data_IF_053640712906
#
_entry.id   IF_053640712906
#
_cell.length_a   1.000
_cell.length_b   1.000
_cell.length_c   1.000
_cell.angle_alpha   90.00
_cell.angle_beta   90.00
_cell.angle_gamma   90.00
#
_symmetry.space_group_name_H-M   'P 1'
#
loop_
_entity.id
_entity.type
_entity.pdbx_description
1 polymer ?
#
# COMPACT_ATOMS: atom_id res chain seq x y z
N UNK A 1 -13.60 11.39 11.69
CA UNK A 1 -13.53 10.09 12.09
C UNK A 1 -14.12 9.06 11.50
N UNK A 2 -15.35 9.58 10.73
CA UNK A 2 -15.54 8.76 9.54
C UNK A 2 -14.82 8.05 8.56
N UNK A 3 -14.26 8.97 8.08
CA UNK A 3 -13.31 9.00 6.60
C UNK A 3 -12.33 8.18 7.60
N UNK A 4 -11.51 8.18 8.66
CA UNK A 4 -10.68 7.25 8.80
C UNK A 4 -11.07 6.16 9.38
N UNK A 5 -11.99 5.85 10.05
CA UNK A 5 -12.79 4.52 9.80
C UNK A 5 -12.74 3.97 8.61
N UNK A 6 -13.62 4.39 7.73
CA UNK A 6 -14.19 3.71 6.35
C UNK A 6 -12.43 3.41 5.12
N UNK A 7 -11.84 4.14 5.33
CA UNK A 7 -10.18 4.34 4.73
C UNK A 7 -9.96 2.73 5.55
N UNK A 8 -9.70 2.38 7.08
CA UNK A 8 -8.96 1.44 7.46
C UNK A 8 -9.98 0.06 6.77
N UNK A 9 -11.48 0.64 7.22
CA UNK A 9 -12.59 -0.39 6.67
C UNK A 9 -11.90 -0.87 4.93
N UNK A 10 -11.88 -0.19 4.17
CA UNK A 10 -11.77 -0.19 2.66
C UNK A 10 -10.64 -1.33 2.55
N UNK A 11 -9.08 -0.57 3.34
CA UNK A 11 -7.70 -1.08 3.07
C UNK A 11 -8.15 -2.49 3.66
N UNK A 12 -8.85 -3.06 4.55
CA UNK A 12 -8.88 -3.91 5.55
C UNK A 12 -9.61 -4.98 4.46
N UNK A 13 -10.56 -4.83 4.14
CA UNK A 13 -11.29 -5.48 2.89
C UNK A 13 -10.72 -5.63 1.98
N UNK A 14 -9.67 -4.67 1.01
CA UNK A 14 -9.09 -5.24 -0.04
C UNK A 14 -7.98 -6.15 0.38
N UNK A 15 -7.14 -5.96 1.28
CA UNK A 15 -6.06 -7.10 1.71
C UNK A 15 -6.60 -8.33 2.41
N UNK A 16 -7.66 -8.49 3.01
CA UNK A 16 -8.09 -9.43 2.58
C UNK A 16 -8.74 -10.11 1.18
N UNK A 17 -9.35 -9.52 0.63
CA UNK A 17 -9.36 -10.15 -1.12
C UNK A 17 -8.33 -10.72 -1.37
N UNK A 18 -6.93 -9.57 -1.54
CA UNK A 18 -5.76 -10.22 -1.78
C UNK A 18 -5.42 -11.59 -1.53
N UNK A 19 -5.48 -11.44 0.03
CA UNK A 19 -4.97 -12.72 0.74
C UNK A 19 -5.91 -13.91 0.32
N UNK A 20 -7.34 -14.01 0.12
CA UNK A 20 -8.04 -15.27 -0.37
C UNK A 20 -7.81 -15.40 -1.81
N UNK A 21 -6.84 -14.63 -2.66
CA UNK A 21 -6.91 -14.63 -3.86
C UNK A 21 -5.18 -15.67 -4.26
N UNK A 22 -4.36 -15.76 -2.61
CA UNK A 22 -3.57 -16.21 -2.40
C UNK A 22 -2.43 -15.76 -3.74
N UNK A 23 -1.85 -17.18 -4.26
CA UNK A 23 -0.42 -17.13 -5.59
C UNK A 23 -1.94 -17.21 -6.71
N UNK A 24 -2.71 -16.99 -7.09
CA UNK A 24 -3.11 -17.29 -8.26
C UNK A 24 -3.60 -16.33 -8.78
N UNK A 25 -3.13 -14.93 -8.38
CA UNK A 25 -2.78 -13.70 -8.95
C UNK A 25 -1.17 -13.28 -9.56
N UNK A 26 -1.19 -12.43 -10.85
CA UNK A 26 0.00 -12.34 -10.95
C UNK A 26 0.99 -11.66 -10.06
N UNK A 27 2.21 -11.97 -9.37
CA UNK A 27 3.12 -11.22 -8.85
C UNK A 27 3.39 -9.38 -9.14
N UNK A 28 3.43 -9.10 -10.08
CA UNK A 28 3.61 -7.87 -10.90
C UNK A 28 2.18 -7.07 -10.29
N UNK A 29 1.42 -7.73 -10.93
CA UNK A 29 -0.47 -7.23 -10.29
C UNK A 29 -0.30 -7.03 -9.10
N UNK A 30 -0.16 -8.33 -8.27
CA UNK A 30 -0.24 -8.01 -6.58
C UNK A 30 0.35 -7.04 -6.26
N UNK A 31 1.43 -6.69 -6.60
CA UNK A 31 2.22 -5.23 -6.20
C UNK A 31 1.96 -3.97 -6.59
N UNK A 32 1.60 -4.41 -7.77
CA UNK A 32 0.61 -3.03 -8.36
C UNK A 32 -0.80 -2.36 -7.82
N UNK A 33 -1.52 -3.37 -7.25
CA UNK A 33 -2.29 -3.48 -6.17
C UNK A 33 -1.99 -3.27 -4.64
N UNK A 34 -1.18 -3.38 -4.08
CA UNK A 34 -0.83 -3.52 -3.07
C UNK A 34 -0.63 -1.95 -2.81
N UNK A 35 0.23 -0.93 -3.68
CA UNK A 35 0.82 0.40 -3.95
C UNK A 35 -0.54 1.08 -4.02
N UNK A 36 -1.21 0.82 -5.25
CA UNK A 36 -2.27 1.98 -6.14
C UNK A 36 -3.79 2.00 -4.72
N UNK A 37 -3.89 0.65 -4.88
CA UNK A 37 -5.65 0.40 -3.91
C UNK A 37 -5.73 1.47 -2.62
N UNK A 38 -4.47 0.84 -1.52
CA UNK A 38 -4.43 1.77 -0.87
C UNK A 38 -4.03 3.55 -0.77
N UNK A 39 -2.85 4.03 -1.78
CA UNK A 39 -2.93 5.08 -1.84
C UNK A 39 -4.08 6.09 -2.67
N UNK A 40 -4.97 5.75 -3.56
CA UNK A 40 -5.97 6.11 -3.67
C UNK A 40 -6.85 6.11 -2.91
N UNK A 41 -7.44 5.34 -1.99
CA UNK A 41 -8.27 5.08 -1.28
C UNK A 41 -8.02 6.37 0.31
N UNK A 42 -6.59 6.13 0.36
CA UNK A 42 -5.91 7.30 1.47
C UNK A 42 -6.45 8.83 0.75
N UNK A 43 -6.08 8.80 -0.33
CA UNK A 43 -6.10 10.21 -1.02
C UNK A 43 -7.15 10.85 -1.74
N UNK A 44 -8.18 9.89 -1.87
CA UNK A 44 -9.45 10.44 -2.03
C UNK A 44 -10.13 10.45 -0.90
N UNK A 45 -10.46 9.80 0.76
CA UNK A 45 -10.68 10.19 1.67
C UNK A 45 -10.07 11.33 1.92
N UNK A 46 -9.02 11.55 2.36
CA UNK A 46 -8.24 12.71 3.00
C UNK A 46 -8.71 13.83 2.47
N UNK A 47 -9.38 14.24 1.10
CA UNK A 47 -10.36 15.12 0.43
C UNK A 47 -11.34 15.48 1.45
N UNK A 48 -11.96 14.71 1.67
CA UNK A 48 -13.43 15.16 3.02
C UNK A 48 -12.88 14.99 4.48
N UNK A 49 -11.72 14.42 4.90
CA UNK A 49 -11.40 14.60 6.17
C UNK A 49 -11.31 16.28 6.64
N UNK A 50 -11.61 16.44 8.15
CA UNK A 50 -11.42 17.61 8.53
C UNK A 50 -9.97 17.28 9.38
N UNK A 51 -10.05 16.32 10.19
CA UNK A 51 -8.55 15.98 10.59
C UNK A 51 -7.13 15.46 9.73
N UNK A 52 -6.94 16.34 9.02
CA UNK A 52 -6.14 16.09 8.15
C UNK A 52 -4.58 15.20 8.60
N UNK A 53 -4.07 15.63 9.41
CA UNK A 53 -2.62 15.15 9.94
C UNK A 53 -3.17 14.49 10.69
N UNK A 54 -3.92 13.89 11.45
CA UNK A 54 -4.06 12.75 12.31
C UNK A 54 -4.56 11.45 11.39
N UNK A 55 -5.58 11.93 10.24
CA UNK A 55 -5.69 10.93 8.89
C UNK A 55 -4.69 10.71 8.51
N UNK A 56 -3.80 11.32 7.78
CA UNK A 56 -2.79 10.97 7.36
C UNK A 56 -1.50 9.93 7.85
N UNK A 57 -1.07 10.41 9.12
CA UNK A 57 -0.17 9.54 10.06
C UNK A 57 -1.09 8.01 10.35
N UNK A 58 -2.06 8.08 10.84
CA UNK A 58 -2.96 6.91 11.06
C UNK A 58 -3.27 6.10 9.21
N UNK A 59 -3.31 6.56 8.23
CA UNK A 59 -3.46 5.93 7.26
C UNK A 59 -2.05 5.24 6.82
N UNK A 60 -1.06 5.54 6.89
CA UNK A 60 0.32 5.51 6.20
C UNK A 60 0.74 4.28 7.21
N UNK A 61 0.42 4.57 8.92
CA UNK A 61 0.92 3.02 9.75
C UNK A 61 -0.10 2.20 9.20
N UNK A 62 -1.40 2.49 9.08
CA UNK A 62 -2.57 0.96 9.29
C UNK A 62 -1.86 0.29 7.70
N UNK A 63 -1.69 1.06 6.88
CA UNK A 63 -1.67 0.31 5.37
C UNK A 63 -0.40 -0.52 5.40
N UNK A 64 0.55 -0.17 6.36
CA UNK A 64 2.03 -1.00 6.73
C UNK A 64 1.54 -2.06 7.24
N UNK A 65 0.88 -1.94 8.19
CA UNK A 65 0.68 -2.97 9.28
C UNK A 65 -0.32 -3.68 8.41
N UNK A 66 -1.00 -3.41 7.59
CA UNK A 66 -1.71 -4.39 6.74
C UNK A 66 -1.00 -5.23 5.89
N UNK A 67 0.10 -4.75 4.95
CA UNK A 67 1.22 -4.95 4.10
C UNK A 67 2.06 -6.27 5.27
N UNK A 68 1.87 -5.64 5.98
CA UNK A 68 3.32 -6.16 7.04
C UNK A 68 2.43 -8.00 7.14
N UNK A 69 1.21 -8.08 7.46
CA UNK A 69 -0.15 -8.89 7.85
C UNK A 69 -0.16 -9.95 6.48
N UNK A 70 -0.11 -9.17 5.70
CA UNK A 70 -0.59 -10.16 3.93
C UNK A 70 0.59 -10.29 3.64
N UNK A 71 1.72 -9.98 3.80
CA UNK A 71 3.24 -10.42 3.35
C UNK A 71 3.68 -10.97 4.08
N UNK A 72 3.53 -11.44 5.21
CA UNK A 72 3.47 -12.65 6.00
C UNK A 72 3.22 -13.58 5.93
N UNK A 73 1.59 -13.39 5.45
CA UNK A 73 0.20 -14.93 5.07
C UNK A 73 0.73 -15.56 3.81
N UNK A 74 1.16 -14.44 2.79
CA UNK A 74 1.57 -14.85 1.65
C UNK A 74 2.46 -15.74 1.07
N UNK A 75 3.99 -15.11 2.16
CA UNK A 75 5.04 -16.01 2.00
C UNK A 75 5.27 -17.18 3.05
N UNK A 76 4.43 -17.46 3.59
CA UNK A 76 4.09 -18.98 4.14
C UNK A 76 3.32 -19.90 3.66
N UNK A 77 2.83 -19.52 2.46
CA UNK A 77 1.42 -20.27 1.22
C UNK A 77 3.10 -21.10 0.16
N UNK A 78 2.26 -22.18 0.29
CA UNK A 78 3.17 -23.32 -0.19
C UNK A 78 3.45 -22.87 -1.66
N UNK A 79 4.50 -23.61 -2.65
CA UNK A 79 4.65 -23.34 -3.84
C UNK A 79 4.82 -21.23 -3.65
N UNK A 80 4.96 -20.23 -3.20
CA UNK A 80 5.45 -19.05 -2.66
C UNK A 80 6.89 -18.81 -3.42
N UNK A 81 7.81 -19.64 -3.23
CA UNK A 81 9.30 -19.13 -3.61
C UNK A 81 9.27 -19.66 -5.39
N UNK A 82 8.40 -21.01 -5.52
CA UNK A 82 8.37 -20.85 -7.17
C UNK A 82 7.26 -19.67 -7.92
N UNK A 83 5.91 -19.10 -7.26
CA UNK A 83 5.43 -18.05 -7.46
C UNK A 83 6.52 -16.76 -7.39
N UNK A 84 7.44 -16.63 -6.68
CA UNK A 84 7.99 -15.91 -7.17
C UNK A 84 9.52 -15.56 -8.45
N UNK A 85 9.76 -17.47 -8.35
CA UNK A 85 10.55 -17.47 -9.38
C UNK A 85 10.19 -17.30 -10.88
N UNK A 86 8.47 -17.86 -11.15
CA UNK A 86 8.72 -17.63 -12.24
C UNK A 86 8.42 -16.50 -12.56
N UNK A 87 8.43 -15.02 -12.00
CA UNK A 87 8.05 -13.64 -12.13
C UNK A 87 9.38 -12.72 -12.45
N UNK A 88 10.44 -14.12 -12.15
CA UNK A 88 11.79 -13.42 -12.47
C UNK A 88 12.24 -13.74 -14.15
N UNK A 89 12.87 -12.36 -14.60
CA UNK A 89 12.94 -12.38 -16.39
C UNK A 89 14.51 -12.20 -16.26
N UNK A 90 14.85 -13.41 -16.96
CA UNK A 90 16.70 -13.58 -17.07
C UNK A 90 16.48 -13.70 -18.98
N UNK A 91 16.90 -12.45 -19.70
CA UNK A 91 17.07 -12.79 -21.13
C UNK A 91 18.53 -11.96 -21.49
N UNK A 92 19.07 -12.39 -22.18
CA UNK A 92 20.27 -12.01 -22.93
C UNK A 92 20.50 -10.14 -22.76
N UNK A 93 19.04 -9.17 -22.59
CA UNK A 93 18.79 -8.09 -22.69
C UNK A 93 18.26 -7.26 -21.29
N UNK A 94 17.92 -7.74 -20.81
CA UNK A 94 16.88 -7.55 -19.70
C UNK A 94 16.72 -8.72 -18.40
N UNK A 95 17.75 -8.42 -17.23
CA UNK A 95 17.22 -9.25 -15.92
C UNK A 95 16.69 -8.20 -15.18
N UNK A 96 15.45 -9.11 -14.42
CA UNK A 96 14.78 -8.62 -13.71
C UNK A 96 14.50 -9.09 -12.30
N UNK A 97 15.25 -9.25 -11.17
CA UNK A 97 15.42 -9.64 -10.39
C UNK A 97 14.22 -9.78 -9.25
N UNK A 98 13.05 -10.23 -8.46
CA UNK A 98 12.54 -9.74 -6.86
C UNK A 98 12.82 -10.95 -6.35
N UNK A 99 12.86 -10.15 -5.26
CA UNK A 99 13.38 -10.41 -4.14
C UNK A 99 12.16 -11.22 -3.27
N UNK A 100 12.45 -12.56 -2.66
CA UNK A 100 11.45 -13.55 -2.25
C UNK A 100 11.08 -13.11 -0.65
N UNK A 101 11.55 -12.11 -0.02
CA UNK A 101 11.57 -11.49 1.03
C UNK A 101 10.97 -9.66 0.73
N UNK A 102 9.91 -9.74 0.93
CA UNK A 102 8.69 -8.84 0.99
C UNK A 102 8.61 -8.19 2.20
N UNK A 103 9.39 -8.47 3.40
CA UNK A 103 9.71 -7.35 4.79
C UNK A 103 10.77 -6.56 5.11
N UNK A 104 11.68 -6.75 3.52
CA UNK A 104 12.56 -6.27 3.61
C UNK A 104 12.58 -4.47 3.65
N UNK A 105 13.68 -4.26 4.51
CA UNK A 105 13.74 -2.80 5.19
C UNK A 105 13.75 -1.92 3.68
N UNK A 106 14.22 -2.07 2.72
CA UNK A 106 14.22 -1.39 1.47
C UNK A 106 12.51 -1.43 1.11
N UNK A 107 12.17 -2.26 1.38
CA UNK A 107 10.46 -2.29 0.76
C UNK A 107 9.43 -2.00 1.40
N UNK A 108 9.92 -2.23 2.50
CA UNK A 108 8.93 -1.55 4.11
C UNK A 108 9.07 0.28 3.89
N UNK A 109 10.99 0.85 3.72
CA UNK A 109 10.65 1.95 3.66
C UNK A 109 9.96 2.38 2.37
N UNK A 110 10.52 1.64 1.37
CA UNK A 110 9.62 2.73 0.40
C UNK A 110 7.82 2.60 0.36
N UNK A 111 7.18 1.46 0.55
CA UNK A 111 6.03 1.72 0.76
C UNK A 111 5.43 2.54 1.78
N UNK A 112 6.20 2.65 2.63
CA UNK A 112 5.92 4.45 3.36
C UNK A 112 5.58 5.06 3.04
N UNK A 113 7.25 6.01 2.05
CA UNK A 113 6.93 6.90 1.02
C UNK A 113 5.69 6.71 0.23
N UNK A 114 5.66 5.33 -0.47
CA UNK A 114 4.41 5.93 -1.44
C UNK A 114 2.96 5.89 -0.60
N UNK A 115 3.05 5.30 -0.01
CA UNK A 115 1.39 5.23 0.91
C UNK A 115 1.15 7.08 1.26
N UNK A 116 2.42 7.47 2.30
CA UNK A 116 2.78 9.23 2.05
C UNK A 116 2.61 9.83 1.34
N UNK A 117 3.39 10.37 0.15
CA UNK A 117 3.60 11.38 -0.78
C UNK A 117 2.39 11.90 -1.62
N UNK A 118 1.64 10.87 -1.94
CA UNK A 118 0.22 11.24 -2.67
C UNK A 118 -0.62 11.98 -1.75
N UNK A 119 -0.44 11.73 -0.35
CA UNK A 119 -1.12 11.86 0.45
C UNK A 119 -0.57 13.39 1.07
N UNK A 120 0.54 13.83 0.89
CA UNK A 120 1.18 15.07 1.23
C UNK A 120 0.55 16.06 0.08
N UNK A 121 0.78 15.43 -1.35
CA UNK A 121 0.24 16.17 -2.35
C UNK A 121 -1.15 16.92 -1.89
N UNK A 122 -2.16 15.94 -1.77
CA UNK A 122 -3.99 16.36 -1.42
C UNK A 122 -3.82 17.43 -0.20
N UNK A 123 -2.96 17.24 0.75
CA UNK A 123 -2.73 18.12 1.77
C UNK A 123 -2.17 19.57 1.41
N UNK A 124 -1.27 19.89 0.89
CA UNK A 124 -0.54 20.62 0.32
C UNK A 124 -1.88 21.58 -0.54
N UNK A 125 -2.44 20.64 -1.38
CA UNK A 125 -3.35 21.52 -1.93
C UNK A 125 -4.75 21.91 -1.59
N UNK A 126 -5.23 21.00 -0.48
CA UNK A 126 -6.08 21.86 0.50
C UNK A 126 -5.51 23.01 1.84
N UNK A 127 -4.17 22.90 1.65
CA UNK A 127 -3.77 24.00 2.70
C UNK A 127 -3.62 25.26 1.57
N UNK A 128 -3.28 25.46 0.53
CA UNK A 128 -3.73 26.16 -0.42
C UNK A 128 -4.73 26.65 -0.65
N UNK A 129 -5.50 26.27 -0.46
CA UNK A 129 -7.22 26.34 -0.70
C UNK A 129 -7.65 27.17 0.44
N UNK A 130 -6.76 27.30 1.30
CA UNK A 130 -7.55 27.93 2.60
C UNK A 130 -7.81 27.60 4.10
N UNK A 131 -7.77 25.69 3.72
CA UNK A 131 -8.63 25.06 4.66
C UNK A 131 -7.79 25.03 5.80
N UNK A 132 -8.61 25.65 6.76
CA UNK A 132 -7.97 25.66 8.14
C UNK A 132 -7.77 24.39 8.46
N UNK A 133 -7.92 23.17 8.36
CA UNK A 133 -7.53 21.90 9.09
C UNK A 133 -6.61 21.12 8.15
N UNK A 134 -5.60 21.86 7.13
CA UNK A 134 -4.47 21.43 6.11
C UNK A 134 -3.62 21.59 6.68
N UNK A 135 -3.17 22.74 7.99
CA UNK A 135 -1.89 22.89 8.74
C UNK A 135 -1.25 21.74 8.97
N UNK A 136 -0.53 20.91 8.94
CA UNK A 136 0.81 19.89 8.97
C UNK A 136 1.09 20.44 10.56
#
# INVERSE_FOLDING_TARGET
>A
MKSILLSLFLNCLFFSILALLELRIDVYLANLLIILVPSITSAILIIFTSKTKLYLWLNVISNLIFYIIYSKYIMHLDGYLSYIERAQINNSDIEIKISPNMLELSQIIFLFFVYLIPQMIVVFIKHKRGEINARI
#
